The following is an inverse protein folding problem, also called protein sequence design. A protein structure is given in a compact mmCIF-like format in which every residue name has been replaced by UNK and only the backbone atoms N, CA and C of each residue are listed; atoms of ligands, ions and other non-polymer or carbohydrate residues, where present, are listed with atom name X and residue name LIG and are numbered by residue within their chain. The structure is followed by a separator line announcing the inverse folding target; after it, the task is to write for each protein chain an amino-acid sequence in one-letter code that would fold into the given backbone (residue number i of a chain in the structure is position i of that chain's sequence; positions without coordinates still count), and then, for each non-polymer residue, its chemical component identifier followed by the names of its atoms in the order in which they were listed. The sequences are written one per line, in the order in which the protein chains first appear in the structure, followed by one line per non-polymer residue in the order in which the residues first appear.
data_IF_743099998519
#
_entry.id   IF_743099998519
#
_cell.length_a   1.000
_cell.length_b   1.000
_cell.length_c   1.000
_cell.angle_alpha   90.00
_cell.angle_beta   90.00
_cell.angle_gamma   90.00
#
_symmetry.space_group_name_H-M   'P 1'
#
loop_
_entity.id
_entity.type
_entity.pdbx_description
1 polymer ?
#
# COMPACT_ATOMS: atom_id res chain seq x y z
N UNK A 1 -14.79 2.09 15.64
CA UNK A 1 -13.54 2.40 16.33
C UNK A 1 -12.64 0.90 15.42
N UNK A 2 -11.52 0.94 15.43
CA UNK A 2 -10.60 0.14 14.88
C UNK A 2 -10.18 -1.19 15.80
N UNK A 3 -10.32 -2.13 15.15
CA UNK A 3 -10.02 -3.67 16.37
C UNK A 3 -8.56 -3.13 17.12
N UNK A 4 -7.61 -2.66 16.47
CA UNK A 4 -6.32 -2.57 17.32
C UNK A 4 -7.10 -1.16 18.43
N UNK A 5 -7.68 -0.69 18.29
CA UNK A 5 -8.37 0.45 19.77
C UNK A 5 -8.56 -0.40 20.61
N UNK A 6 -9.65 -1.46 20.01
CA UNK A 6 -10.28 -1.80 21.16
C UNK A 6 -9.36 -3.25 22.05
N UNK A 7 -8.29 -3.64 20.92
CA UNK A 7 -7.52 -4.70 21.80
C UNK A 7 -6.51 -4.18 22.74
N UNK A 8 -6.02 -2.64 22.67
CA UNK A 8 -5.39 -1.94 23.18
C UNK A 8 -6.31 -0.96 24.85
N UNK A 9 -7.34 -1.37 24.28
CA UNK A 9 -8.72 -0.48 25.57
C UNK A 9 -8.28 -1.96 26.80
N UNK A 10 -8.99 -3.14 25.83
CA UNK A 10 -8.79 -4.63 26.80
C UNK A 10 -7.44 -4.63 27.39
N UNK A 11 -6.69 -4.16 26.75
CA UNK A 11 -5.39 -5.12 27.08
C UNK A 11 -4.71 -3.82 29.09
N UNK A 12 -5.08 -2.28 28.74
CA UNK A 12 -5.46 -1.41 29.27
C UNK A 12 -5.91 -1.99 30.99
N UNK A 13 -7.26 -1.90 30.61
CA UNK A 13 -8.16 -2.96 31.93
C UNK A 13 -7.27 -3.91 32.20
N UNK A 14 -6.62 -4.62 31.66
CA UNK A 14 -6.23 -5.90 32.16
C UNK A 14 -4.84 -5.55 33.05
N UNK A 15 -3.88 -4.48 32.37
CA UNK A 15 -2.73 -3.90 33.35
C UNK A 15 -3.62 -3.26 34.73
N UNK A 16 -4.47 -2.70 34.25
CA UNK A 16 -4.91 -1.42 35.65
C UNK A 16 -5.48 -2.89 36.75
N UNK A 17 -6.25 -4.06 36.59
CA UNK A 17 -6.46 -4.75 37.28
C UNK A 17 -5.28 -5.31 37.54
N UNK A 18 -4.67 -6.05 37.21
CA UNK A 18 -3.59 -7.40 37.33
C UNK A 18 -1.93 -6.76 37.43
N UNK A 19 -1.57 -5.53 37.01
CA UNK A 19 -0.54 -5.04 37.22
C UNK A 19 0.14 -5.05 35.59
N UNK A 20 1.30 -4.51 35.62
CA UNK A 20 1.97 -4.22 34.23
C UNK A 20 2.81 -5.08 33.75
N UNK A 21 3.49 -5.85 34.75
CA UNK A 21 4.76 -6.80 34.51
C UNK A 21 3.89 -8.24 33.99
N UNK A 22 4.33 -8.34 32.59
CA UNK A 22 4.30 -9.58 31.60
C UNK A 22 2.70 -9.19 30.86
N UNK A 23 2.27 -8.16 30.75
CA UNK A 23 1.00 -7.76 30.32
C UNK A 23 0.98 -8.18 28.81
N UNK A 24 2.27 -8.32 28.08
CA UNK A 24 2.31 -8.98 26.30
C UNK A 24 1.84 -7.95 25.95
N UNK A 25 2.45 -6.36 26.23
CA UNK A 25 1.98 -5.01 25.38
C UNK A 25 3.09 -4.62 24.74
N UNK A 26 4.19 -5.11 24.68
CA UNK A 26 5.14 -4.46 24.26
C UNK A 26 5.23 -5.54 23.03
N UNK A 27 4.41 -6.76 22.96
CA UNK A 27 4.41 -7.89 21.38
C UNK A 27 2.90 -7.40 21.00
N UNK A 28 2.01 -7.22 21.97
CA UNK A 28 0.52 -6.56 20.93
C UNK A 28 0.89 -5.44 19.87
N UNK A 29 1.80 -4.53 20.44
CA UNK A 29 1.73 -3.28 20.11
C UNK A 29 2.62 -3.52 18.56
N UNK A 30 3.72 -4.49 19.36
CA UNK A 30 4.61 -4.90 17.62
C UNK A 30 4.38 -5.77 16.83
N UNK A 31 2.77 -6.28 17.20
CA UNK A 31 2.19 -6.94 16.12
C UNK A 31 1.43 -6.26 15.30
N UNK A 32 0.41 -5.29 16.01
CA UNK A 32 -0.47 -4.29 15.36
C UNK A 32 0.79 -3.54 14.75
N UNK A 33 1.93 -2.97 14.68
CA UNK A 33 2.48 -2.25 13.85
C UNK A 33 3.26 -2.97 12.40
N UNK A 34 3.33 -3.96 13.17
CA UNK A 34 3.39 -4.84 11.57
C UNK A 34 2.51 -5.14 10.81
N UNK A 35 0.75 -5.78 11.05
CA UNK A 35 -0.08 -5.68 10.43
C UNK A 35 -0.45 -4.36 9.73
N UNK A 36 -0.24 -3.01 10.41
CA UNK A 36 -0.50 -1.92 9.80
C UNK A 36 0.37 -1.69 8.40
N UNK A 37 1.40 -1.86 8.46
CA UNK A 37 2.61 -2.17 7.68
C UNK A 37 2.19 -2.73 6.36
N UNK A 38 1.72 -4.19 7.09
CA UNK A 38 1.35 -5.39 6.14
C UNK A 38 -0.12 -4.85 5.04
N UNK A 39 -0.86 -4.18 5.63
CA UNK A 39 -1.87 -3.55 5.35
C UNK A 39 -2.27 -2.19 4.27
N UNK A 40 -1.34 -1.49 4.90
CA UNK A 40 -1.02 -0.46 3.67
C UNK A 40 0.06 -0.91 2.60
N UNK A 41 0.82 -1.85 2.87
CA UNK A 41 1.25 -2.30 1.77
C UNK A 41 0.58 -3.03 0.52
N UNK A 42 -0.51 -4.24 1.22
CA UNK A 42 -1.28 -4.61 -0.20
C UNK A 42 -1.93 -3.95 -0.79
N UNK A 43 -2.26 -2.66 0.16
CA UNK A 43 -3.14 -1.53 -0.06
C UNK A 43 -2.84 -0.78 -1.30
N UNK A 44 -1.43 -0.81 -1.21
CA UNK A 44 -0.82 0.44 -2.48
C UNK A 44 -0.64 -1.03 -3.24
N UNK A 45 0.14 -2.14 -3.27
CA UNK A 45 -0.04 -3.22 -4.05
C UNK A 45 -1.31 -3.58 -5.33
N UNK A 46 -2.80 -3.43 -4.50
CA UNK A 46 -3.99 -3.59 -5.27
C UNK A 46 -4.27 -2.25 -6.00
N UNK A 47 -3.68 -1.07 -5.56
CA UNK A 47 -3.97 0.12 -6.44
C UNK A 47 -3.12 -0.01 -7.58
N UNK A 48 -1.81 -0.16 -7.05
CA UNK A 48 -0.93 -0.12 -8.74
C UNK A 48 -1.80 -1.15 -9.53
N UNK A 49 -1.96 -2.46 -8.95
CA UNK A 49 -2.55 -3.32 -10.21
C UNK A 49 -3.62 -2.83 -10.53
N UNK A 50 -4.68 -2.26 -10.01
CA UNK A 50 -5.64 -1.80 -10.53
C UNK A 50 -5.34 -1.19 -12.03
N UNK A 51 -4.22 0.42 -11.64
CA UNK A 51 -3.90 0.91 -12.36
C UNK A 51 -3.40 0.35 -13.75
N UNK A 52 -2.23 -0.67 -13.45
CA UNK A 52 -1.51 -1.13 -14.58
C UNK A 52 -2.53 -2.09 -15.63
N UNK A 53 -3.68 -2.46 -15.20
CA UNK A 53 -4.48 -3.15 -15.58
C UNK A 53 -5.44 -2.13 -16.41
N UNK A 54 -5.66 -0.54 -16.13
CA UNK A 54 -5.75 0.28 -16.93
C UNK A 54 -5.24 0.17 -18.11
N UNK A 55 -4.00 0.40 -18.21
CA UNK A 55 -3.21 0.46 -19.31
C UNK A 55 -3.13 -0.62 -19.99
N UNK A 56 -3.21 -1.62 -19.34
CA UNK A 56 -3.20 -2.97 -20.03
C UNK A 56 -4.25 -3.18 -21.32
N UNK A 57 -5.50 -2.41 -20.73
CA UNK A 57 -6.83 -2.28 -21.66
C UNK A 57 -6.45 -1.04 -22.82
N UNK A 58 -5.99 -0.40 -22.29
CA UNK A 58 -5.80 0.71 -23.51
C UNK A 58 -4.41 0.20 -24.47
N UNK A 59 -3.98 -0.15 -24.03
CA UNK A 59 -2.53 -0.99 -25.15
C UNK A 59 -3.61 -1.64 -25.83
N UNK A 60 -4.20 -2.59 -25.20
CA UNK A 60 -5.38 -3.64 -26.36
C UNK A 60 -6.16 -2.98 -27.17
N UNK A 61 -6.70 -1.86 -26.87
CA UNK A 61 -7.72 -1.18 -27.29
C UNK A 61 -6.92 0.04 -28.98
N UNK A 62 -5.60 0.44 -28.35
CA UNK A 62 -4.89 1.18 -29.17
C UNK A 62 -3.82 1.06 -29.83
N UNK A 63 -3.26 -0.10 -29.26
CA UNK A 63 -1.95 -0.65 -29.74
C UNK A 63 -0.83 0.00 -29.27
N UNK A 64 -0.61 1.19 -28.43
CA UNK A 64 0.07 1.77 -28.17
C UNK A 64 1.38 1.75 -26.66
N UNK A 65 2.47 1.13 -27.61
CA UNK A 65 3.54 0.97 -27.25
C UNK A 65 4.07 1.40 -25.53
N UNK A 66 3.56 2.69 -25.42
CA UNK A 66 3.40 3.80 -24.10
C UNK A 66 2.81 3.15 -23.25
N UNK A 67 1.42 2.49 -23.41
CA UNK A 67 0.71 1.49 -22.23
C UNK A 67 1.63 0.34 -22.23
N UNK A 68 2.45 -0.20 -22.95
CA UNK A 68 2.87 -1.33 -22.06
C UNK A 68 4.12 -0.99 -21.36
N UNK A 69 4.68 0.17 -21.92
CA UNK A 69 5.68 0.53 -21.15
C UNK A 69 5.52 1.07 -19.46
N UNK A 70 3.87 1.51 -19.67
CA UNK A 70 3.47 1.93 -18.68
C UNK A 70 2.94 0.79 -17.69
N UNK A 71 2.79 -0.64 -18.44
CA UNK A 71 2.36 -1.13 -17.38
C UNK A 71 4.03 -1.86 -16.52
N UNK A 72 5.05 -1.84 -17.59
CA UNK A 72 6.35 -2.39 -17.10
C UNK A 72 6.92 -1.66 -15.80
N UNK A 73 6.55 -0.04 -15.77
CA UNK A 73 7.22 0.36 -14.70
C UNK A 73 6.67 0.41 -13.80
N UNK A 74 5.16 0.45 -13.56
CA UNK A 74 4.18 0.16 -12.51
C UNK A 74 4.69 -1.37 -12.01
N UNK A 75 4.77 -2.43 -12.65
CA UNK A 75 5.40 -3.51 -11.81
C UNK A 75 6.44 -3.51 -11.27
N UNK A 76 7.97 -2.56 -11.90
CA UNK A 76 8.59 -2.47 -11.32
C UNK A 76 8.83 -1.62 -10.17
N UNK A 77 8.01 -1.07 -9.96
CA UNK A 77 7.61 0.33 -8.66
C UNK A 77 6.99 -0.91 -7.42
N UNK A 78 6.21 -1.63 -7.80
CA UNK A 78 5.26 -2.24 -7.02
C UNK A 78 6.12 -2.89 -5.81
N UNK A 79 7.11 -3.61 -6.78
CA UNK A 79 8.44 -4.88 -5.99
C UNK A 79 9.12 -3.70 -5.37
N UNK A 80 9.70 -2.86 -5.95
CA UNK A 80 10.52 -1.85 -5.27
C UNK A 80 9.91 -1.02 -4.05
N UNK A 81 8.39 -1.30 -3.62
CA UNK A 81 7.79 -0.28 -2.66
C UNK A 81 8.11 -1.30 -1.61
N UNK A 82 8.37 -2.04 -1.17
CA UNK A 82 8.91 -3.44 0.09
C UNK A 82 10.09 -3.18 0.56
N UNK A 83 11.08 -2.47 -0.02
CA UNK A 83 12.42 -2.05 0.26
C UNK A 83 12.86 -0.53 0.12
N UNK A 84 12.41 0.09 -0.17
CA UNK A 84 12.24 1.50 -0.55
C UNK A 84 11.23 2.33 0.48
N UNK A 85 12.12 3.03 2.03
CA UNK A 85 12.05 3.92 2.85
C UNK A 85 11.26 4.88 2.49
N UNK A 86 11.10 5.64 1.19
CA UNK A 86 10.61 6.77 0.74
C UNK A 86 9.61 6.13 -0.05
N UNK A 87 8.74 5.62 0.27
CA UNK A 87 7.23 5.28 -0.66
C UNK A 87 6.87 6.55 -1.22
N UNK A 88 6.67 7.28 -0.88
CA UNK A 88 5.49 8.79 -1.18
C UNK A 88 6.96 9.61 -2.49
N UNK A 89 8.04 9.43 -2.57
CA UNK A 89 8.85 10.27 -3.50
C UNK A 89 9.19 8.35 -4.66
N UNK A 90 8.85 7.68 -4.34
CA UNK A 90 9.11 6.81 -5.67
C UNK A 90 7.22 6.72 -6.02
N UNK A 91 6.51 6.75 -5.24
CA UNK A 91 4.90 7.00 -6.18
C UNK A 91 4.82 8.38 -6.82
N UNK A 92 5.31 9.65 -6.32
CA UNK A 92 5.20 10.51 -7.05
C UNK A 92 5.70 10.74 -8.39
N UNK A 93 7.33 9.90 -8.81
CA UNK A 93 8.21 9.81 -9.76
C UNK A 93 7.57 8.79 -10.73
N UNK A 94 6.83 7.61 -10.09
CA UNK A 94 6.51 7.09 -11.05
C UNK A 94 5.01 7.58 -11.57
N UNK A 95 4.43 8.30 -10.89
CA UNK A 95 3.05 9.01 -11.58
C UNK A 95 3.43 10.31 -12.47
N UNK A 96 4.40 10.77 -12.46
CA UNK A 96 4.77 11.61 -13.53
C UNK A 96 5.37 11.22 -14.20
N UNK A 97 6.37 9.70 -14.51
CA UNK A 97 6.72 9.33 -15.64
C UNK A 97 5.60 8.51 -16.72
N UNK A 98 4.29 8.25 -16.02
CA UNK A 98 3.33 7.81 -16.13
C UNK A 98 2.76 8.20 -17.41
N UNK A 99 2.22 7.94 -19.15
CA UNK A 99 1.81 8.35 -19.88
C UNK A 99 0.66 8.39 -19.24
N UNK A 100 -0.11 10.21 -19.95
CA UNK A 100 -1.60 10.56 -19.55
C UNK A 100 -2.00 9.99 -20.42
N UNK A 101 -3.35 9.05 -20.02
CA UNK A 101 -4.21 9.15 -20.96
C UNK A 101 -5.00 9.87 -21.40
N UNK A 102 -5.34 10.43 -22.72
CA UNK A 102 -5.24 11.43 -23.22
C UNK A 102 -7.05 11.16 -23.61
N UNK A 103 -8.07 11.03 -22.59
CA UNK A 103 -9.68 11.00 -23.09
C UNK A 103 -9.24 12.17 -24.38
N UNK A 104 -8.76 11.93 -25.31
CA UNK A 104 -9.31 12.44 -26.88
C UNK A 104 -10.94 12.55 -26.72
N UNK A 105 -11.47 13.51 -25.76
CA UNK A 105 -13.10 13.55 -26.04
C UNK A 105 -12.95 14.96 -27.11
N UNK A 106 -13.39 15.03 -27.94
CA UNK A 106 -14.33 15.22 -28.66
C UNK A 106 -13.74 14.99 -30.28
#
# INVERSE_FOLDING_TARGET
MTRHAVELEELTEREEAFGTRGSGRRTLVERQRREVRRLRDDELRFGLATISRSYRDRAAGSGGEADMDATARITEATGELIRNPNETLLLQALFLDLPVGGRNGV
#
